data_IF_752168979987
#
_entry.id   IF_752168979987
#
_cell.length_a   1.000
_cell.length_b   1.000
_cell.length_c   1.000
_cell.angle_alpha   90.00
_cell.angle_beta   90.00
_cell.angle_gamma   90.00
#
_symmetry.space_group_name_H-M   'P 1'
#
loop_
_entity.id
_entity.type
_entity.pdbx_description
1 polymer ?
#
# COMPACT_ATOMS: atom_id res chain seq x y z
N UNK A 1 -29.51 -25.75 3.91
CA UNK A 1 -28.54 -24.18 3.93
C UNK A 1 -28.29 -23.45 4.68
N UNK A 2 -27.65 -23.22 5.60
CA UNK A 2 -27.47 -22.34 6.92
C UNK A 2 -26.81 -21.10 5.69
N UNK A 3 -27.53 -20.03 6.55
CA UNK A 3 -27.26 -18.46 5.89
C UNK A 3 -26.13 -18.17 6.45
N UNK A 4 -25.48 -19.18 7.47
CA UNK A 4 -24.03 -18.70 8.46
C UNK A 4 -23.33 -19.15 6.93
N UNK A 5 -22.82 -20.41 6.09
CA UNK A 5 -21.97 -21.44 5.75
C UNK A 5 -22.01 -20.30 4.20
N UNK A 6 -23.10 -19.70 3.92
CA UNK A 6 -22.79 -18.41 2.24
C UNK A 6 -22.42 -17.58 2.76
N UNK A 7 -22.55 -17.53 4.08
CA UNK A 7 -21.67 -15.90 4.55
C UNK A 7 -19.69 -15.96 4.53
N UNK A 8 -19.72 -16.70 5.59
CA UNK A 8 -18.27 -17.61 5.02
C UNK A 8 -17.12 -18.07 4.06
N UNK A 9 -18.06 -18.57 3.09
CA UNK A 9 -17.75 -18.98 1.76
C UNK A 9 -17.54 -17.47 1.08
N UNK A 10 -18.63 -16.68 1.47
CA UNK A 10 -18.28 -15.03 0.64
C UNK A 10 -17.20 -14.23 1.27
N UNK A 11 -16.97 -14.61 2.46
CA UNK A 11 -15.81 -13.69 2.91
C UNK A 11 -14.16 -13.97 2.80
N UNK A 12 -14.21 -15.69 2.44
CA UNK A 12 -13.58 -16.51 1.70
C UNK A 12 -12.87 -16.44 0.00
N UNK A 13 -14.45 -16.17 -0.45
CA UNK A 13 -14.03 -15.77 -1.74
C UNK A 13 -13.35 -14.55 -1.80
N UNK A 14 -13.76 -13.74 -1.07
CA UNK A 14 -13.38 -11.85 -1.41
C UNK A 14 -11.77 -11.80 -0.44
N UNK A 15 -11.19 -12.93 0.50
CA UNK A 15 -10.32 -12.88 1.35
C UNK A 15 -9.21 -13.21 -0.19
N UNK A 16 -9.35 -14.41 -1.36
CA UNK A 16 -8.78 -15.08 -2.02
C UNK A 16 -8.85 -13.96 -3.23
N UNK A 17 -9.45 -13.01 -3.57
CA UNK A 17 -9.68 -12.25 -4.67
C UNK A 17 -8.93 -11.11 -4.51
N UNK A 18 -8.69 -10.54 -3.37
CA UNK A 18 -7.67 -9.85 -2.84
C UNK A 18 -6.28 -10.01 -3.11
N UNK A 19 -6.09 -11.50 -2.36
CA UNK A 19 -5.14 -11.63 -2.32
C UNK A 19 -4.61 -12.00 -3.94
N UNK A 20 -5.57 -12.29 -5.47
CA UNK A 20 -5.25 -12.57 -6.47
C UNK A 20 -4.96 -11.16 -7.23
N UNK A 21 -5.31 -10.29 -6.48
CA UNK A 21 -5.57 -8.88 -7.50
C UNK A 21 -4.00 -8.04 -7.20
N UNK A 22 -3.26 -8.98 -6.14
CA UNK A 22 -1.87 -8.38 -6.09
C UNK A 22 -0.93 -8.90 -6.97
N UNK A 23 -1.91 -10.09 -7.66
CA UNK A 23 -0.97 -10.51 -9.29
C UNK A 23 -0.95 -9.25 -10.37
N UNK A 24 -1.66 -8.46 -10.37
CA UNK A 24 -2.32 -7.46 -11.37
C UNK A 24 -0.77 -6.31 -11.43
N UNK A 25 -0.63 -5.49 -9.93
CA UNK A 25 0.30 -4.64 -9.99
C UNK A 25 1.81 -5.19 -10.56
N UNK A 26 2.11 -6.79 -10.04
CA UNK A 26 2.84 -7.17 -10.01
C UNK A 26 3.45 -7.71 -11.58
N UNK A 27 2.37 -7.93 -12.57
CA UNK A 27 2.30 -8.04 -13.80
C UNK A 27 2.23 -6.94 -14.82
N UNK A 28 1.77 -5.84 -14.61
CA UNK A 28 2.13 -4.40 -14.75
C UNK A 28 3.15 -3.98 -14.44
N UNK A 29 4.08 -3.73 -13.44
CA UNK A 29 5.13 -3.51 -13.08
C UNK A 29 6.00 -4.44 -13.75
N UNK A 30 6.19 -5.71 -13.79
CA UNK A 30 7.18 -6.07 -14.31
C UNK A 30 7.20 -6.28 -16.05
N UNK A 31 5.63 -5.96 -16.47
CA UNK A 31 5.78 -5.59 -18.03
C UNK A 31 6.72 -3.85 -18.27
N UNK A 32 6.36 -3.36 -16.88
CA UNK A 32 6.86 -1.60 -17.41
C UNK A 32 8.09 -1.47 -16.73
N UNK A 33 8.95 -2.33 -16.17
CA UNK A 33 10.05 -2.64 -15.40
C UNK A 33 11.42 -1.94 -15.79
N UNK A 34 11.37 -1.16 -17.49
CA UNK A 34 12.42 -0.86 -17.77
C UNK A 34 12.19 1.13 -17.72
N UNK A 35 10.61 1.51 -17.49
CA UNK A 35 10.24 2.67 -17.29
C UNK A 35 9.87 3.01 -15.88
N UNK A 36 10.19 2.30 -15.20
CA UNK A 36 10.30 2.35 -13.52
C UNK A 36 11.08 3.42 -13.15
N UNK A 37 10.95 4.27 -12.26
CA UNK A 37 11.86 5.31 -12.04
C UNK A 37 12.15 4.90 -10.69
N UNK A 38 13.45 4.87 -9.57
CA UNK A 38 13.32 4.39 -8.21
C UNK A 38 12.39 4.63 -7.47
N UNK A 39 11.67 5.60 -7.10
CA UNK A 39 10.45 5.76 -6.08
C UNK A 39 9.50 4.53 -6.65
N UNK A 40 9.60 4.04 -7.87
CA UNK A 40 8.44 2.97 -8.43
C UNK A 40 8.69 1.62 -7.84
N UNK A 41 10.16 1.60 -8.31
CA UNK A 41 11.13 0.00 -8.06
C UNK A 41 10.95 -0.26 -6.64
N UNK A 42 10.50 0.87 -6.12
CA UNK A 42 10.65 0.33 -4.06
C UNK A 42 8.83 -0.28 -4.02
N UNK A 43 8.18 0.83 -4.59
CA UNK A 43 6.90 0.09 -4.76
C UNK A 43 6.61 -1.23 -5.08
N UNK A 44 7.27 -1.55 -6.27
CA UNK A 44 7.21 -2.53 -6.96
C UNK A 44 7.53 -3.85 -5.74
N UNK A 45 8.78 -3.88 -5.67
CA UNK A 45 9.70 -4.32 -4.05
C UNK A 45 8.61 -4.83 -2.88
N UNK A 46 7.67 -3.94 -2.63
CA UNK A 46 6.55 -4.00 -1.59
C UNK A 46 5.92 -4.92 -2.28
N UNK A 47 5.19 -4.88 -3.52
CA UNK A 47 4.43 -5.89 -3.71
C UNK A 47 4.71 -7.59 -3.87
N UNK A 48 6.17 -7.19 -4.63
CA UNK A 48 6.71 -8.58 -4.15
C UNK A 48 6.99 -9.16 -2.98
N UNK A 49 7.46 -8.56 -2.18
CA UNK A 49 7.40 -9.07 -0.45
C UNK A 49 6.26 -9.65 -0.45
N UNK A 50 5.20 -8.64 -0.62
CA UNK A 50 3.40 -9.16 0.29
C UNK A 50 2.85 -10.27 -0.23
N UNK A 51 3.66 -10.77 -1.89
CA UNK A 51 3.31 -12.10 -2.72
C UNK A 51 4.15 -13.24 -1.52
N UNK A 52 5.43 -12.97 -1.75
CA UNK A 52 6.06 -13.83 -0.91
C UNK A 52 5.84 -14.31 0.21
N UNK A 53 5.56 -13.20 1.07
CA UNK A 53 5.33 -13.47 2.67
C UNK A 53 4.26 -13.91 3.06
N UNK A 54 2.47 -13.61 1.98
CA UNK A 54 1.49 -13.77 1.53
C UNK A 54 1.62 -15.74 1.46
N UNK A 55 2.18 -16.01 0.73
CA UNK A 55 2.68 -17.11 0.52
C UNK A 55 3.36 -18.16 1.52
N UNK A 56 3.75 -17.25 2.09
CA UNK A 56 4.85 -17.99 3.52
C UNK A 56 3.72 -18.75 4.53
N UNK A 57 2.89 -17.44 4.60
CA UNK A 57 1.91 -17.30 5.54
C UNK A 57 0.69 -18.05 5.07
N UNK A 58 0.14 -18.72 4.33
CA UNK A 58 -0.34 -19.74 4.23
C UNK A 58 0.17 -20.98 3.80
N UNK A 59 1.56 -21.01 3.68
CA UNK A 59 2.42 -22.52 3.73
C UNK A 59 2.39 -22.49 5.24
N UNK A 60 3.09 -21.93 5.94
CA UNK A 60 2.31 -21.79 7.62
C UNK A 60 1.55 -22.55 8.16
N UNK A 61 0.08 -21.50 7.98
CA UNK A 61 -1.03 -22.27 8.30
C UNK A 61 -1.34 -23.34 8.51
N UNK A 62 -1.08 -23.84 6.52
CA UNK A 62 -1.52 -25.03 6.20
C UNK A 62 -0.34 -26.78 6.77
N UNK A 63 0.46 -26.00 7.45
CA UNK A 63 1.60 -26.41 8.50
C UNK A 63 1.30 -26.44 10.05
N UNK A 64 -0.14 -26.12 10.15
CA UNK A 64 -0.37 -25.39 11.85
C UNK A 64 0.21 -25.20 12.49
N UNK A 65 1.65 -24.21 11.91
CA UNK A 65 2.26 -23.52 13.03
C UNK A 65 1.62 -21.82 12.89
N UNK A 66 2.37 -21.51 13.77
CA UNK A 66 1.99 -19.63 13.78
C UNK A 66 2.48 -18.94 12.82
N UNK A 67 1.66 -18.25 12.40
CA UNK A 67 2.23 -17.23 11.18
C UNK A 67 2.22 -15.96 11.33
N UNK A 68 1.78 -15.50 13.01
CA UNK A 68 1.69 -13.88 13.49
C UNK A 68 3.01 -13.38 12.94
N UNK A 69 4.28 -14.44 13.38
CA UNK A 69 5.55 -13.35 13.34
C UNK A 69 5.72 -13.00 11.42
N UNK A 70 5.32 -13.72 10.90
CA UNK A 70 5.03 -13.52 9.40
C UNK A 70 4.17 -11.96 9.34
N UNK A 71 3.18 -11.43 9.93
CA UNK A 71 2.33 -10.83 9.57
C UNK A 71 3.35 -9.55 10.15
N UNK A 72 4.05 -9.73 11.54
CA UNK A 72 5.09 -8.43 12.23
C UNK A 72 6.34 -8.08 11.22
N UNK A 73 6.58 -9.20 10.60
CA UNK A 73 7.69 -9.12 9.11
C UNK A 73 6.95 -8.06 8.26
N UNK A 74 5.81 -8.37 7.63
CA UNK A 74 5.04 -7.81 6.92
C UNK A 74 4.88 -6.47 7.36
N UNK A 75 4.52 -5.72 8.44
CA UNK A 75 4.34 -4.73 8.83
C UNK A 75 6.39 -3.72 8.84
N UNK A 76 6.41 -4.52 9.15
CA UNK A 76 8.02 -3.43 9.55
C UNK A 76 8.19 -3.52 8.24
N UNK A 77 8.73 -4.65 6.96
CA UNK A 77 9.17 -4.42 5.71
C UNK A 77 8.19 -3.21 4.75
N UNK A 78 6.91 -3.22 5.15
CA UNK A 78 6.10 -2.51 4.62
C UNK A 78 5.92 -0.93 4.70
N UNK A 79 6.17 -0.48 6.05
CA UNK A 79 6.33 0.40 6.72
C UNK A 79 8.13 1.30 5.89
N UNK A 80 9.32 0.43 5.70
CA UNK A 80 10.26 0.55 5.46
C UNK A 80 10.61 0.74 3.74
N UNK A 81 9.95 -0.21 3.14
CA UNK A 81 9.86 0.23 1.93
C UNK A 81 8.68 0.74 1.29
N UNK A 82 7.69 1.27 1.88
CA UNK A 82 6.92 2.19 0.91
C UNK A 82 7.10 3.91 1.71
N UNK A 83 7.92 3.58 2.96
CA UNK A 83 8.41 5.32 3.53
C UNK A 83 10.05 5.54 2.39
N UNK A 84 10.44 4.15 2.04
CA UNK A 84 11.86 4.83 0.98
C UNK A 84 11.22 5.08 -0.32
N UNK A 85 9.99 4.52 -0.65
CA UNK A 85 9.25 4.62 -2.01
C UNK A 85 8.76 6.18 -1.80
N UNK A 86 8.72 6.60 -0.66
CA UNK A 86 7.91 8.64 -0.40
C UNK A 86 9.36 9.18 -0.38
N UNK A 87 10.04 8.90 0.76
CA UNK A 87 11.71 9.24 0.77
C UNK A 87 12.48 9.48 -1.00
N UNK A 88 12.42 8.56 -1.52
CA UNK A 88 13.03 8.93 -3.26
C UNK A 88 12.17 9.70 -4.20
N UNK A 89 10.68 9.63 -3.52
CA UNK A 89 9.49 10.56 -4.72
C UNK A 89 10.14 12.46 -3.76
N UNK A 90 10.14 12.39 -2.66
CA UNK A 90 10.54 13.73 -2.58
C UNK A 90 11.62 14.57 -2.48
N UNK A 91 11.91 15.34 -2.54
CA UNK A 91 12.97 16.08 -3.01
C UNK A 91 13.81 16.79 -1.88
N UNK A 92 12.90 17.19 -0.55
CA UNK A 92 13.37 17.99 0.31
C UNK A 92 14.25 17.65 1.03
N UNK A 93 14.87 18.08 1.46
CA UNK A 93 16.36 17.64 2.82
C UNK A 93 15.18 17.40 4.12
N UNK A 94 15.14 18.84 4.40
CA UNK A 94 14.06 18.67 5.69
C UNK A 94 13.17 17.30 5.96
N UNK A 95 12.34 17.33 4.77
CA UNK A 95 11.72 15.71 4.56
C UNK A 95 12.20 14.28 4.67
N UNK A 96 13.41 14.40 3.94
CA UNK A 96 14.20 13.39 3.86
C UNK A 96 14.69 13.28 5.34
N UNK A 97 15.15 13.91 6.15
CA UNK A 97 15.92 14.12 7.56
C UNK A 97 14.69 13.51 8.15
N UNK A 98 13.41 13.81 8.29
CA UNK A 98 12.14 13.24 9.07
C UNK A 98 11.80 12.00 9.05
N UNK A 99 12.16 11.24 7.50
CA UNK A 99 11.29 10.28 6.95
C UNK A 99 12.68 9.33 7.88
N UNK A 100 13.77 9.98 7.57
CA UNK A 100 14.72 8.80 8.40
C UNK A 100 14.80 9.10 9.86
N UNK A 101 14.49 9.61 10.57
CA UNK A 101 14.10 9.88 11.66
C UNK A 101 13.19 8.75 12.14
N UNK A 102 12.47 8.91 11.68
CA UNK A 102 11.09 8.64 11.94
C UNK A 102 11.10 7.02 11.66
N UNK A 103 11.68 6.20 10.79
CA UNK A 103 12.67 4.98 10.31
C UNK A 103 12.85 4.55 11.24
N UNK A 104 13.85 5.07 11.78
CA UNK A 104 15.01 5.13 13.23
C UNK A 104 13.95 4.39 14.25
N UNK A 105 13.27 5.73 14.82
CA UNK A 105 12.11 5.26 15.96
C UNK A 105 11.44 3.98 15.45
N UNK A 106 10.81 3.99 14.39
CA UNK A 106 10.31 3.06 14.36
C UNK A 106 10.68 1.33 14.37
N UNK A 107 11.91 1.36 13.54
CA UNK A 107 12.54 0.46 14.07
C UNK A 107 12.99 -0.43 15.53
N UNK A 108 13.12 0.76 16.56
CA UNK A 108 13.27 0.76 18.00
C UNK A 108 12.20 0.47 18.40
N UNK A 109 11.31 0.95 17.84
CA UNK A 109 9.62 0.71 19.04
C UNK A 109 9.43 -0.27 18.07
N UNK A 110 9.35 -0.89 16.87
CA UNK A 110 8.91 -2.35 16.52
C UNK A 110 9.52 -3.90 16.91
N UNK A 111 11.18 -3.16 17.17
CA UNK A 111 11.65 -4.15 17.96
C UNK A 111 11.60 -4.24 19.38
N UNK A 112 11.24 -3.10 19.83
CA UNK A 112 11.06 -2.80 21.43
C UNK A 112 9.73 -3.77 21.78
N UNK A 113 8.30 -3.97 20.44
CA UNK A 113 7.12 -4.09 20.97
C UNK A 113 7.42 -5.93 20.51
N UNK A 114 8.19 -5.99 19.63
CA UNK A 114 8.30 -7.69 19.47
C UNK A 114 9.05 -8.68 20.77
N UNK A 115 10.02 -8.07 21.24
CA UNK A 115 10.63 -8.54 22.45
C UNK A 115 10.02 -8.52 23.96
N UNK A 116 9.34 -6.84 23.88
CA UNK A 116 9.56 -6.83 25.61
C UNK A 116 7.82 -6.90 25.60
N UNK A 117 7.16 -6.48 24.65
CA UNK A 117 5.51 -5.77 24.63
C UNK A 117 4.66 -7.16 24.52
N UNK A 118 5.11 -7.32 23.49
CA UNK A 118 3.81 -8.22 22.38
C UNK A 118 3.96 -9.55 22.36
N UNK A 119 5.52 -9.82 22.46
CA UNK A 119 6.43 -10.91 21.69
C UNK A 119 6.23 -11.74 20.37
N UNK A 120 6.70 -12.70 19.77
CA UNK A 120 6.86 -13.56 18.77
C UNK A 120 5.37 -14.03 18.20
N UNK A 121 4.60 -14.11 19.45
CA UNK A 121 2.66 -15.05 18.71
C UNK A 121 2.25 -14.32 19.29
N UNK A 122 2.00 -12.85 19.51
CA UNK A 122 0.65 -11.81 19.43
C UNK A 122 1.02 -10.96 18.19
N UNK A 123 0.13 -10.06 17.85
CA UNK A 123 -0.33 -8.94 17.07
C UNK A 123 0.30 -7.98 17.64
N UNK A 124 1.33 -7.08 17.47
CA UNK A 124 1.59 -6.06 17.82
C UNK A 124 0.30 -4.63 17.30
N UNK A 125 -0.56 -4.53 17.88
CA UNK A 125 -1.12 -3.06 17.88
C UNK A 125 -0.67 -2.15 17.71
N UNK A 126 0.01 -1.97 18.41
CA UNK A 126 0.98 -0.44 18.68
C UNK A 126 1.84 -0.34 17.13
N UNK A 127 2.58 -1.11 16.87
CA UNK A 127 3.22 -0.90 15.47
C UNK A 127 2.97 -1.02 14.38
N UNK A 128 1.67 -1.69 14.43
CA UNK A 128 0.36 -1.26 13.21
C UNK A 128 -0.18 -0.20 13.41
N UNK A 129 -0.60 0.47 14.20
CA UNK A 129 -0.90 2.15 15.00
C UNK A 129 0.36 2.80 14.14
N UNK A 130 1.53 2.62 15.11
CA UNK A 130 2.46 3.46 14.31
C UNK A 130 2.81 3.84 12.57
N UNK A 131 2.83 2.32 12.75
CA UNK A 131 3.11 2.29 10.62
C UNK A 131 2.16 3.32 10.37
N UNK A 132 0.97 3.12 10.49
CA UNK A 132 -0.13 3.90 9.85
C UNK A 132 -0.08 5.18 10.35
N UNK A 133 0.26 5.89 11.01
CA UNK A 133 0.44 7.03 11.67
C UNK A 133 1.69 7.45 10.92
N UNK A 134 2.97 6.88 10.48
CA UNK A 134 4.36 7.36 9.93
C UNK A 134 3.86 7.20 8.58
N UNK A 135 3.65 6.02 8.09
CA UNK A 135 2.65 6.76 5.96
C UNK A 135 2.19 6.99 6.24
N UNK A 136 0.82 7.71 6.57
CA UNK A 136 -0.41 8.88 6.41
C UNK A 136 0.03 9.67 6.51
N UNK A 137 1.06 10.01 7.62
CA UNK A 137 2.03 11.10 7.47
C UNK A 137 2.95 11.88 6.81
N UNK A 138 3.84 10.71 5.87
CA UNK A 138 4.52 10.99 4.82
C UNK A 138 4.04 11.28 3.72
N UNK A 139 2.39 10.48 3.59
CA UNK A 139 2.49 10.62 2.21
C UNK A 139 1.29 12.23 2.32
N UNK A 140 0.86 12.64 3.57
CA UNK A 140 0.72 14.36 3.53
C UNK A 140 1.24 14.72 3.27
N UNK A 141 2.55 14.65 3.70
CA UNK A 141 4.09 15.84 3.74
C UNK A 141 4.23 15.46 2.03
N UNK A 142 3.99 14.71 1.40
CA UNK A 142 4.30 14.12 -0.37
C UNK A 142 3.07 15.06 -0.53
N UNK A 143 1.64 15.20 -0.57
CA UNK A 143 0.95 15.51 -1.10
C UNK A 143 0.79 17.27 -0.94
N UNK A 144 0.91 17.91 0.60
CA UNK A 144 1.57 19.02 0.24
C UNK A 144 2.65 19.70 -0.66
N UNK A 145 3.78 18.87 -0.72
CA UNK A 145 4.47 19.31 -1.42
C UNK A 145 4.37 19.31 -3.07
N UNK A 146 3.57 18.46 -3.75
CA UNK A 146 3.12 18.55 -5.18
C UNK A 146 2.31 19.32 -5.06
N UNK A 147 1.27 19.87 -4.32
CA UNK A 147 0.11 20.56 -4.47
C UNK A 147 0.83 21.77 -4.51
N UNK A 148 2.13 22.16 -3.98
CA UNK A 148 3.08 23.33 -4.15
C UNK A 148 3.82 23.65 -5.68
N UNK A 149 4.32 22.37 -6.23
CA UNK A 149 5.14 22.26 -7.00
C UNK A 149 4.76 21.97 -8.36
N UNK A 150 3.35 21.49 -8.66
CA UNK A 150 2.41 21.07 -9.92
C UNK A 150 1.55 22.26 -10.33
N UNK A 151 2.04 23.35 -10.98
CA UNK A 151 1.84 24.19 -11.39
C UNK A 151 0.58 24.29 -13.02
N UNK A 152 1.25 22.70 -13.45
CA UNK A 152 0.95 22.70 -15.25
C UNK A 152 0.56 21.23 -15.67
N UNK A 153 0.82 19.79 -14.76
CA UNK A 153 0.11 18.69 -14.83
C UNK A 153 -0.88 17.83 -13.91
N UNK A 154 -1.99 17.52 -14.31
CA UNK A 154 -3.12 17.38 -13.27
C UNK A 154 -2.65 16.19 -12.50
N UNK A 155 -3.02 16.31 -11.06
CA UNK A 155 -2.31 15.22 -9.89
C UNK A 155 -2.30 14.33 -10.21
N UNK A 156 -3.72 13.63 -11.38
CA UNK A 156 -3.85 12.29 -10.83
C UNK A 156 -3.35 11.45 -12.11
N UNK A 157 -2.49 12.30 -12.76
CA UNK A 157 -1.62 11.80 -13.97
C UNK A 157 -0.27 11.33 -13.20
N UNK A 158 0.36 11.64 -11.73
CA UNK A 158 1.64 11.59 -11.21
C UNK A 158 1.28 9.87 -10.44
N UNK A 159 1.79 9.10 -10.95
CA UNK A 159 1.84 7.55 -9.93
C UNK A 159 2.05 7.37 -8.84
N UNK A 160 2.77 8.03 -7.91
CA UNK A 160 3.17 8.54 -6.46
C UNK A 160 1.83 9.11 -6.17
N UNK A 161 1.34 10.17 -6.53
CA UNK A 161 0.24 10.97 -6.26
C UNK A 161 -1.39 9.65 -6.26
N UNK A 162 -1.44 8.74 -6.92
CA UNK A 162 -2.29 7.75 -7.02
C UNK A 162 -2.04 6.88 -6.20
N UNK A 163 -0.51 6.22 -6.23
CA UNK A 163 -0.23 5.35 -4.90
C UNK A 163 -0.53 5.89 -3.53
N UNK A 164 -0.12 7.60 -3.36
CA UNK A 164 -0.43 7.88 -1.61
C UNK A 164 -1.84 7.95 -1.46
N UNK A 165 -3.10 7.85 -2.50
CA UNK A 165 -4.29 8.16 -1.99
C UNK A 165 -4.62 6.28 -1.58
N UNK A 166 -4.10 5.42 -2.39
CA UNK A 166 -4.29 4.09 -2.03
C UNK A 166 -3.84 3.86 -0.48
N UNK A 167 -2.73 4.31 -0.45
CA UNK A 167 -1.56 4.23 0.98
C UNK A 167 -2.66 4.81 2.12
N UNK A 168 -2.73 6.07 1.80
CA UNK A 168 -4.14 6.75 3.02
C UNK A 168 -5.44 6.00 3.12
N UNK A 169 -5.88 5.70 2.26
CA UNK A 169 -7.10 4.91 2.42
C UNK A 169 -6.85 3.26 3.20
N UNK A 170 -6.15 2.42 2.77
CA UNK A 170 -5.85 1.10 3.57
C UNK A 170 -5.31 1.53 4.73
N UNK A 171 -4.32 2.16 4.84
CA UNK A 171 -3.65 2.48 6.47
C UNK A 171 -4.58 3.29 7.68
N UNK A 172 -5.35 4.07 6.90
CA UNK A 172 -6.37 4.61 7.67
C UNK A 172 -7.85 3.54 8.02
N UNK A 173 -8.09 2.58 7.13
CA UNK A 173 -8.81 1.58 7.60
C UNK A 173 -8.76 0.48 8.27
N UNK A 174 -7.35 -0.25 7.63
CA UNK A 174 -6.72 -1.18 8.31
C UNK A 174 -6.33 -0.56 9.97
N UNK A 175 -6.01 0.67 10.10
CA UNK A 175 -6.09 0.77 11.79
C UNK A 175 -7.04 0.63 12.44
N UNK A 176 -8.54 1.11 11.89
CA UNK A 176 -9.92 1.38 12.31
C UNK A 176 -9.85 -0.38 12.39
N UNK A 177 -9.87 -1.50 11.73
CA UNK A 177 -10.07 -2.72 11.86
C UNK A 177 -9.04 -3.34 12.92
N UNK A 178 -7.88 -2.74 13.31
CA UNK A 178 -7.07 -3.11 14.47
C UNK A 178 -7.43 -2.83 15.52
N UNK A 179 -7.39 -1.22 15.75
CA UNK A 179 -8.09 -1.00 17.59
C UNK A 179 -9.64 -1.33 17.69
N UNK A 180 -10.35 -1.83 16.68
CA UNK A 180 -12.02 -2.30 17.10
C UNK A 180 -11.65 -3.72 17.32
N UNK A 181 -10.71 -4.61 17.06
CA UNK A 181 -10.31 -6.05 16.82
C UNK A 181 -10.76 -6.89 18.17
N UNK A 182 -10.44 -5.90 18.97
CA UNK A 182 -10.42 -6.91 20.67
C UNK A 182 -11.97 -6.32 21.26
N UNK A 183 -12.93 -5.23 20.43
CA UNK A 183 -14.10 -5.08 20.91
C UNK A 183 -15.22 -5.71 20.28
N UNK A 184 -15.07 -6.75 18.99
CA UNK A 184 -15.81 -7.54 18.36
C UNK A 184 -15.73 -8.54 18.44
N UNK A 185 -16.79 -9.24 18.51
CA UNK A 185 -16.55 -10.80 18.17
C UNK A 185 -17.73 -11.56 17.24
N UNK A 186 -17.58 -12.87 16.74
CA UNK A 186 -18.36 -13.50 16.11
C UNK A 186 -18.98 -12.91 14.26
N UNK A 187 -19.46 -12.54 14.46
CA UNK A 187 -19.67 -11.86 13.25
C UNK A 187 -18.98 -10.74 12.29
N UNK A 188 -19.09 -9.93 13.36
CA UNK A 188 -18.08 -8.63 13.66
C UNK A 188 -16.71 -8.63 13.27
N UNK A 189 -16.41 -9.33 13.75
CA UNK A 189 -15.00 -9.96 13.44
C UNK A 189 -14.72 -10.41 11.88
N UNK A 190 -15.86 -11.27 11.94
CA UNK A 190 -15.53 -11.51 10.31
C UNK A 190 -15.98 -10.43 9.00
N UNK A 191 -17.10 -9.31 9.20
CA UNK A 191 -16.97 -8.13 8.56
C UNK A 191 -16.14 -7.09 9.05
N UNK A 192 -15.15 -7.22 10.08
CA UNK A 192 -14.03 -6.24 9.87
C UNK A 192 -13.02 -6.87 9.36
N UNK A 193 -12.62 -8.08 8.84
CA UNK A 193 -11.96 -9.01 7.71
C UNK A 193 -12.61 -8.91 6.54
N UNK A 194 -13.43 -8.74 6.39
CA UNK A 194 -13.98 -7.95 4.98
C UNK A 194 -13.95 -7.31 4.49
N UNK A 195 -13.72 -6.07 5.53
CA UNK A 195 -13.30 -4.52 5.42
C UNK A 195 -11.81 -4.54 4.79
N UNK A 196 -11.36 -5.40 5.76
CA UNK A 196 -9.22 -5.57 5.20
C UNK A 196 -9.54 -5.70 3.87
N UNK A 197 -9.93 -7.20 3.43
CA UNK A 197 -10.16 -7.80 2.23
C UNK A 197 -10.37 -6.42 0.98
N UNK A 198 -11.40 -5.78 1.28
CA UNK A 198 -11.73 -5.09 0.07
C UNK A 198 -10.60 -3.65 -0.01
N UNK A 199 -10.34 -3.41 1.19
CA UNK A 199 -9.00 -1.97 1.54
C UNK A 199 -7.79 -2.39 0.54
N UNK A 200 -7.64 -3.63 0.84
CA UNK A 200 -6.15 -4.35 0.17
C UNK A 200 -6.42 -4.74 -1.59
N UNK A 201 -7.86 -4.86 -1.68
CA UNK A 201 -8.31 -5.46 -3.19
C UNK A 201 -8.33 -3.48 -3.91
N UNK A 202 -8.85 -2.66 -3.41
CA UNK A 202 -8.42 -1.42 -3.64
C UNK A 202 -7.36 -0.77 -3.79
N UNK A 203 -5.93 -1.06 -2.73
CA UNK A 203 -5.03 -0.55 -2.75
C UNK A 203 -4.38 -0.92 -4.27
N UNK A 204 -4.01 -2.92 -3.94
CA UNK A 204 -3.63 -3.00 -5.35
C UNK A 204 -3.99 -2.89 -6.94
N UNK A 205 -5.27 -2.26 -6.49
CA UNK A 205 -5.98 -1.81 -8.11
C UNK A 205 -5.71 -0.52 -8.40
N UNK A 206 -5.17 0.37 -7.04
CA UNK A 206 -4.42 1.44 -7.32
C UNK A 206 -3.04 1.90 -8.01
N UNK A 207 -2.21 0.49 -7.10
CA UNK A 207 -0.99 0.64 -7.64
C UNK A 207 -1.13 -0.33 -8.61
N UNK A 208 -1.98 -0.97 -9.20
CA UNK A 208 -1.87 -1.74 -11.04
C UNK A 208 -2.24 -0.10 -11.16
N UNK A 209 -3.31 0.63 -11.45
CA UNK A 209 -3.17 1.82 -12.13
C UNK A 209 -2.21 2.95 -12.42
N UNK A 210 -1.10 3.38 -11.28
CA UNK A 210 -0.19 4.02 -11.13
C UNK A 210 1.15 3.73 -11.92
N UNK A 211 1.73 1.97 -12.20
CA UNK A 211 2.16 1.41 -12.85
C UNK A 211 1.90 1.94 -13.94
N UNK A 212 0.72 2.19 -14.40
CA UNK A 212 -0.04 1.99 -15.77
C UNK A 212 0.63 3.42 -16.46
N UNK A 213 0.35 4.12 -15.36
CA UNK A 213 0.76 5.86 -15.81
C UNK A 213 1.89 5.97 -16.33
N UNK A 214 2.74 4.99 -15.54
CA UNK A 214 4.95 5.37 -15.82
C UNK A 214 4.63 5.11 -17.16
N UNK A 215 5.60 6.23 -18.30
CA UNK A 215 5.38 6.46 -19.30
C UNK A 215 4.35 6.56 -19.99
N UNK A 216 2.99 7.20 -19.79
CA UNK A 216 2.19 8.32 -20.43
C UNK A 216 2.44 9.35 -20.08
N UNK A 217 2.75 10.04 -21.44
CA UNK A 217 2.80 11.86 -21.61
C UNK A 217 1.74 12.12 -21.27
N UNK A 218 1.78 13.39 -20.26
CA UNK A 218 0.44 14.33 -20.03
C UNK A 218 -0.10 14.40 -21.43
N UNK A 219 -1.55 14.22 -21.81
CA UNK A 219 -2.14 14.53 -22.86
C UNK A 219 -2.19 15.91 -23.33
N UNK A 220 -1.81 16.72 -22.80
CA UNK A 220 -1.50 18.23 -22.92
C UNK A 220 -0.29 18.44 -23.98
N UNK A 221 0.31 17.70 -23.99
CA UNK A 221 1.48 17.92 -24.76
C UNK A 221 1.02 17.22 -26.52
N UNK A 222 -0.10 17.47 -26.81
CA UNK A 222 -0.57 16.95 -28.49
C UNK A 222 -1.07 18.74 -28.83
N UNK A 223 0.19 19.32 -29.51
CA UNK A 223 -0.18 20.91 -30.05
C UNK A 223 -0.64 20.42 -31.16
N UNK A 224 -2.10 21.45 -31.21
CA UNK A 224 -1.97 21.88 -32.52
C UNK A 224 -2.21 21.47 -33.91
N UNK A 225 -2.44 20.33 -34.04
CA UNK A 225 -2.06 19.83 -35.62
C UNK A 225 -3.35 19.91 -36.50
N UNK A 226 -3.75 20.22 -36.45
CA UNK A 226 -5.48 20.44 -36.67
C UNK A 226 -6.03 22.09 -37.64
N UNK A 227 -5.51 22.78 -37.20
CA UNK A 227 -5.42 23.92 -37.58
C UNK A 227 -4.94 25.09 -38.61
N UNK A 228 -3.93 24.37 -38.93
CA UNK A 228 -2.96 25.54 -40.37
C UNK A 228 -3.00 25.06 -41.73
N UNK A 229 -4.17 24.04 -41.78
CA UNK A 229 -3.86 23.27 -43.30
C UNK A 229 -5.07 23.70 -43.80
N UNK A 230 -6.25 24.05 -43.42
CA UNK A 230 -7.48 25.36 -44.25
C UNK A 230 -7.44 26.48 -44.65
N UNK A 231 -6.45 26.94 -45.20
CA UNK A 231 -6.48 28.35 -45.76
C UNK A 231 -5.47 28.21 -46.76
N UNK A 232 -5.24 27.65 -47.94
CA UNK A 232 -4.63 27.47 -48.70
C UNK A 232 -5.32 26.33 -49.65
N UNK A 233 -6.34 25.99 -50.09
CA UNK A 233 -7.23 25.67 -51.06
C UNK A 233 -8.49 26.57 -52.13
#
# INVERSE_FOLDING_TARGET
MNHNSAFFIFQSVLSYSSQLALLVPLWIGYQRRHLLKPEHKAVFWCCVMWAILTVVGEILFAAKRHNLFVWNIVTVLETLLLGYAFYLALNSRIIRSFIRIAAGLFIVTATADFFFISGLEATTIYTVALESILLITVVLLYFERSLHELRTTPLEQHPMFVIGIGVIVYFAGTTMVFLLKDSVRGIQMVMMMMVNSVLSFVLNLVIARAFWLVGRKPVSLLPHLSTHTAEVA
#
